data_IF_054401213847
#
_entry.id   IF_054401213847
#
_cell.length_a   1.000
_cell.length_b   1.000
_cell.length_c   1.000
_cell.angle_alpha   90.00
_cell.angle_beta   90.00
_cell.angle_gamma   90.00
#
_symmetry.space_group_name_H-M   'P 1'
#
loop_
_entity.id
_entity.type
_entity.pdbx_description
1 polymer ?
#
# COMPACT_ATOMS: atom_id res chain seq x y z
N UNK A 1 31.00 19.80 17.69
CA UNK A 1 31.13 18.76 18.67
C UNK A 1 29.53 19.22 18.99
N UNK A 2 28.95 20.19 19.02
CA UNK A 2 27.58 20.41 19.67
C UNK A 2 26.37 19.97 18.29
N UNK A 3 27.13 19.98 16.61
CA UNK A 3 25.99 20.07 15.97
C UNK A 3 25.77 18.72 16.02
N UNK A 4 26.63 17.58 16.21
CA UNK A 4 26.90 16.10 15.62
C UNK A 4 25.47 15.49 16.11
N UNK A 5 24.59 16.00 17.42
CA UNK A 5 24.22 15.22 18.17
C UNK A 5 22.50 15.67 17.93
N UNK A 6 22.83 16.86 17.03
CA UNK A 6 21.23 17.08 16.44
C UNK A 6 21.18 16.51 15.22
N UNK A 7 21.91 16.02 14.12
CA UNK A 7 21.96 14.95 13.05
C UNK A 7 21.76 13.92 13.47
N UNK A 8 21.70 13.10 14.44
CA UNK A 8 22.36 11.69 14.65
C UNK A 8 20.37 11.67 15.51
N UNK A 9 19.99 10.87 14.14
CA UNK A 9 18.69 10.28 13.93
C UNK A 9 18.70 8.60 15.08
N UNK A 10 17.79 8.70 16.43
CA UNK A 10 17.84 7.65 16.68
C UNK A 10 17.56 6.54 16.11
N UNK A 11 18.09 5.24 15.99
CA UNK A 11 18.04 4.34 15.48
C UNK A 11 16.49 3.49 15.83
N UNK A 12 15.78 3.47 15.29
CA UNK A 12 14.30 2.76 15.77
C UNK A 12 15.01 1.55 16.50
N UNK A 13 13.74 1.43 17.98
CA UNK A 13 13.97 0.24 19.14
C UNK A 13 14.23 -1.06 17.65
N UNK A 14 14.75 -2.32 18.06
CA UNK A 14 14.87 -3.77 17.46
C UNK A 14 13.10 -4.01 17.63
N UNK A 15 12.32 -3.64 18.96
CA UNK A 15 10.97 -4.24 19.30
C UNK A 15 10.19 -3.65 18.35
N UNK A 16 10.12 -2.04 17.87
CA UNK A 16 9.14 -1.42 17.02
C UNK A 16 9.54 -2.35 15.61
N UNK A 17 10.74 -2.72 14.89
CA UNK A 17 10.87 -3.49 13.73
C UNK A 17 10.39 -4.91 13.67
N UNK A 18 10.46 -5.10 14.64
CA UNK A 18 9.66 -6.96 15.30
C UNK A 18 7.94 -6.76 15.32
N UNK A 19 7.60 -5.61 15.81
CA UNK A 19 6.18 -5.62 15.88
C UNK A 19 5.84 -5.33 14.16
N UNK A 20 6.12 -4.78 13.53
CA UNK A 20 5.78 -4.71 12.09
C UNK A 20 4.87 -5.99 11.42
N UNK A 21 5.85 -7.39 11.59
CA UNK A 21 5.87 -8.38 11.33
C UNK A 21 4.90 -9.00 12.25
N UNK A 22 3.88 -8.65 12.86
CA UNK A 22 2.90 -9.43 13.61
C UNK A 22 1.69 -9.56 12.41
N UNK A 23 1.15 -8.56 11.93
CA UNK A 23 0.58 -8.71 11.27
C UNK A 23 0.41 -9.69 9.54
N UNK A 24 1.48 -10.01 8.81
CA UNK A 24 1.78 -10.90 8.02
C UNK A 24 1.94 -11.85 8.59
N UNK A 25 2.43 -12.33 10.04
CA UNK A 25 2.35 -13.82 10.51
C UNK A 25 1.25 -13.69 11.03
N UNK A 26 0.17 -13.49 11.58
CA UNK A 26 -1.13 -13.68 11.83
C UNK A 26 -1.45 -14.04 10.70
N UNK A 27 -2.12 -13.59 9.15
CA UNK A 27 -2.80 -13.75 8.54
C UNK A 27 -2.19 -14.73 7.77
N UNK A 28 -0.52 -14.86 7.74
CA UNK A 28 -0.15 -15.83 6.76
C UNK A 28 -0.29 -17.62 7.49
N UNK A 29 -0.13 -17.54 9.32
CA UNK A 29 -0.52 -18.34 10.12
C UNK A 29 -1.94 -18.48 9.63
N UNK A 30 -3.01 -17.46 9.97
CA UNK A 30 -5.05 -18.12 9.60
C UNK A 30 -4.79 -19.01 8.30
N UNK A 31 -4.39 -18.37 7.80
CA UNK A 31 -4.40 -19.06 5.82
C UNK A 31 -4.01 -20.70 6.40
N UNK A 32 -3.17 -20.66 6.90
CA UNK A 32 -2.15 -21.84 7.16
C UNK A 32 -3.20 -22.72 7.88
N UNK A 33 -3.69 -22.26 9.37
CA UNK A 33 -4.73 -22.96 10.01
C UNK A 33 -6.03 -23.64 9.25
N UNK A 34 -6.81 -22.20 8.29
CA UNK A 34 -7.67 -22.55 7.57
C UNK A 34 -8.12 -24.19 6.73
N UNK A 35 -6.77 -23.79 6.02
CA UNK A 35 -5.78 -25.02 5.65
C UNK A 35 -5.83 -26.70 6.03
N UNK A 36 -5.54 -26.23 6.92
CA UNK A 36 -5.54 -27.41 7.84
C UNK A 36 -7.11 -27.64 8.75
N UNK A 37 -7.35 -26.98 8.82
CA UNK A 37 -8.95 -27.35 9.85
C UNK A 37 -10.15 -27.63 9.10
N UNK A 38 -10.10 -26.43 8.00
CA UNK A 38 -11.25 -26.22 6.51
C UNK A 38 -11.01 -26.87 5.49
N UNK A 39 -9.65 -27.47 5.40
CA UNK A 39 -9.57 -28.10 3.70
C UNK A 39 -8.76 -26.62 2.56
N UNK A 40 -8.32 -27.31 1.72
CA UNK A 40 -7.62 -26.50 0.71
C UNK A 40 -8.65 -25.35 0.34
N UNK A 41 -10.23 -25.74 -0.03
CA UNK A 41 -10.75 -25.17 -0.60
C UNK A 41 -11.16 -23.43 -0.17
N UNK A 42 -11.46 -23.87 0.82
CA UNK A 42 -11.98 -22.66 1.92
C UNK A 42 -10.64 -21.39 2.11
N UNK A 43 -9.28 -22.31 2.48
CA UNK A 43 -7.87 -21.46 2.34
C UNK A 43 -7.85 -20.60 0.86
N UNK A 44 -8.25 -21.49 -0.12
CA UNK A 44 -7.84 -20.68 -1.51
C UNK A 44 -9.07 -19.38 -1.34
N UNK A 45 -10.58 -19.86 -1.38
CA UNK A 45 -11.15 -18.94 -1.31
C UNK A 45 -10.89 -17.44 -0.26
N UNK A 46 -10.25 -17.87 1.04
CA UNK A 46 -10.21 -16.92 1.67
C UNK A 46 -8.29 -15.93 0.84
N UNK A 47 -7.66 -16.84 0.33
CA UNK A 47 -6.68 -15.72 -0.21
C UNK A 47 -6.67 -14.95 -1.59
N UNK A 48 -8.05 -15.64 -2.35
CA UNK A 48 -8.98 -14.98 -3.26
C UNK A 48 -9.52 -13.72 -2.99
N UNK A 49 -10.19 -13.84 -1.90
CA UNK A 49 -10.87 -12.98 -0.93
C UNK A 49 -9.95 -11.80 -0.41
N UNK A 50 -8.23 -12.44 -0.14
CA UNK A 50 -7.68 -10.99 0.44
C UNK A 50 -7.26 -10.28 -0.74
N UNK A 51 -7.06 -11.27 -1.89
CA UNK A 51 -6.01 -10.32 -2.99
C UNK A 51 -7.50 -9.58 -3.70
N UNK A 52 -8.75 -9.64 -3.72
CA UNK A 52 -9.74 -8.42 -3.97
C UNK A 52 -9.61 -7.65 -3.36
N UNK A 53 -9.34 -7.86 -2.03
CA UNK A 53 -10.39 -6.95 -0.83
C UNK A 53 -8.54 -6.36 -0.85
N UNK A 54 -7.59 -6.25 -1.08
CA UNK A 54 -6.78 -5.25 -1.46
C UNK A 54 -6.55 -4.64 -2.96
N UNK A 55 -7.05 -5.63 -3.69
CA UNK A 55 -6.75 -4.98 -4.99
C UNK A 55 -7.55 -4.86 -5.89
N UNK A 56 -9.00 -4.04 -5.44
CA UNK A 56 -9.50 -3.60 -5.53
C UNK A 56 -9.89 -2.45 -5.21
N UNK A 57 -9.62 -2.26 -4.10
CA UNK A 57 -9.48 -0.63 -2.99
C UNK A 57 -8.47 0.09 -3.51
N UNK A 58 -6.98 -0.51 -3.60
CA UNK A 58 -6.01 0.01 -4.16
C UNK A 58 -6.22 0.45 -5.25
N UNK A 59 -6.77 -0.35 -6.62
CA UNK A 59 -6.92 -0.13 -8.03
C UNK A 59 -7.89 1.28 -8.24
N UNK A 60 -8.90 1.40 -7.55
CA UNK A 60 -9.64 2.84 -6.99
C UNK A 60 -9.24 4.04 -6.69
N UNK A 61 -8.07 3.83 -5.57
CA UNK A 61 -7.24 4.70 -5.05
C UNK A 61 -6.51 5.51 -6.55
N UNK A 62 -5.96 4.25 -7.56
CA UNK A 62 -4.66 4.38 -8.36
C UNK A 62 -6.18 5.18 -9.80
N UNK A 63 -7.12 4.68 -9.59
CA UNK A 63 -7.91 5.43 -10.50
C UNK A 63 -8.43 6.76 -10.58
N UNK A 64 -8.36 6.87 -9.23
CA UNK A 64 -9.12 7.93 -8.78
C UNK A 64 -7.72 9.48 -8.31
N UNK A 65 -6.60 8.45 -8.65
CA UNK A 65 -5.68 9.41 -8.41
C UNK A 65 -5.35 10.36 -10.22
N UNK A 66 -6.18 9.22 -11.05
CA UNK A 66 -5.98 9.79 -12.44
C UNK A 66 -4.40 9.04 -12.59
N UNK A 67 -4.37 8.27 -12.36
CA UNK A 67 -3.31 7.38 -12.39
C UNK A 67 -3.21 6.78 -13.99
N UNK A 68 -1.73 6.39 -14.32
CA UNK A 68 -1.63 5.62 -16.18
C UNK A 68 -2.15 3.83 -15.57
N UNK A 69 -2.93 4.15 -16.92
CA UNK A 69 -3.48 2.20 -16.53
C UNK A 69 -2.19 1.09 -16.07
N UNK A 70 -0.88 1.20 -16.36
CA UNK A 70 -0.51 0.12 -15.98
C UNK A 70 -0.21 0.38 -14.69
N UNK A 71 0.12 1.49 -13.78
CA UNK A 71 -0.02 1.96 -12.56
C UNK A 71 -1.05 1.49 -12.04
N UNK A 72 -2.62 1.40 -12.50
CA UNK A 72 -3.84 1.07 -11.84
C UNK A 72 -3.79 -0.55 -11.67
N UNK A 73 -2.60 -1.68 -12.57
CA UNK A 73 -2.60 -2.66 -13.00
C UNK A 73 -1.83 -3.07 -11.99
N UNK A 74 -0.54 -2.55 -11.75
CA UNK A 74 0.69 -2.62 -10.99
C UNK A 74 -0.22 -2.32 -9.20
N UNK A 75 -1.08 -1.71 -8.85
CA UNK A 75 -1.68 -1.75 -7.93
C UNK A 75 -2.16 -2.52 -7.35
N UNK A 76 -2.98 -3.65 -8.23
CA UNK A 76 -4.09 -4.92 -7.99
C UNK A 76 -2.81 -5.33 -7.78
N UNK A 77 -2.11 -5.65 -8.45
CA UNK A 77 -0.82 -6.88 -8.23
C UNK A 77 -0.44 -6.73 -7.30
N UNK A 78 0.27 -5.55 -6.52
CA UNK A 78 1.13 -5.32 -5.54
C UNK A 78 0.70 -5.01 -4.42
N UNK A 79 -0.69 -5.12 -4.17
CA UNK A 79 -1.37 -4.74 -3.27
C UNK A 79 -1.47 -5.96 -1.85
N UNK A 80 -1.82 -6.79 -2.78
CA UNK A 80 -2.04 -7.82 -1.68
C UNK A 80 -0.93 -9.17 -1.03
N UNK A 81 0.46 -8.45 -1.81
CA UNK A 81 1.71 -8.79 -1.67
C UNK A 81 2.09 -7.77 -0.70
N UNK A 82 1.97 -6.49 -0.74
CA UNK A 82 2.83 -5.44 0.30
C UNK A 82 2.11 -5.07 1.28
N UNK A 83 0.79 -5.48 1.40
CA UNK A 83 0.08 -5.76 3.09
C UNK A 83 0.34 -6.84 3.53
N UNK A 84 1.70 -7.68 2.93
CA UNK A 84 2.35 -8.73 4.09
C UNK A 84 3.37 -8.31 4.57
N UNK A 85 4.11 -6.77 3.81
CA UNK A 85 5.50 -6.19 4.73
C UNK A 85 5.26 -5.28 5.09
N UNK A 86 5.67 -5.17 6.06
CA UNK A 86 6.18 -3.80 6.86
C UNK A 86 6.76 -2.74 6.08
N UNK A 87 7.64 -3.32 5.32
CA UNK A 87 8.82 -2.75 4.51
C UNK A 87 8.14 -2.06 3.46
N UNK A 88 7.23 -2.09 2.68
CA UNK A 88 7.04 -1.59 0.93
C UNK A 88 5.30 -1.51 1.02
N UNK A 89 4.61 -0.12 1.30
CA UNK A 89 3.38 -0.63 0.54
C UNK A 89 2.79 -0.37 -0.11
N UNK A 90 1.98 -0.75 -0.85
CA UNK A 90 1.43 -0.88 -2.06
C UNK A 90 1.71 0.82 -2.75
N UNK A 91 1.51 1.99 -2.27
CA UNK A 91 2.08 3.23 -2.73
C UNK A 91 2.93 3.27 -3.34
N UNK A 92 4.18 2.69 -2.29
CA UNK A 92 5.36 2.73 -2.56
C UNK A 92 5.53 2.16 -4.68
N UNK A 93 4.94 0.97 -4.66
CA UNK A 93 5.29 0.33 -5.43
C UNK A 93 4.85 1.45 -7.31
N UNK A 94 3.32 1.41 -6.39
CA UNK A 94 2.54 2.70 -7.30
C UNK A 94 2.99 4.04 -8.19
N UNK A 95 3.66 4.45 -6.94
CA UNK A 95 4.36 5.83 -6.98
C UNK A 95 5.47 5.87 -8.12
N UNK A 96 6.55 4.32 -7.78
CA UNK A 96 7.64 4.08 -8.72
C UNK A 96 7.27 3.82 -10.34
N UNK A 97 5.97 2.99 -10.25
CA UNK A 97 5.34 2.90 -11.63
C UNK A 97 4.72 4.10 -12.25
N UNK A 98 4.12 4.78 -11.35
CA UNK A 98 4.02 6.04 -12.26
C UNK A 98 5.06 7.13 -12.77
N UNK A 99 6.05 7.17 -11.98
CA UNK A 99 7.06 7.77 -12.52
C UNK A 99 7.39 7.44 -13.13
N UNK A 100 7.69 6.36 -13.88
CA UNK A 100 8.44 5.28 -14.24
C UNK A 100 7.55 5.59 -15.79
N UNK A 101 6.16 5.50 -15.66
CA UNK A 101 5.45 5.68 -16.89
C UNK A 101 5.35 6.53 -17.23
N UNK A 102 5.00 7.95 -16.84
CA UNK A 102 5.11 9.72 -16.46
C UNK A 102 5.86 10.48 -15.75
N UNK A 103 6.82 10.49 -16.37
CA UNK A 103 7.91 11.17 -14.98
C UNK A 103 7.60 12.57 -15.00
N UNK A 104 7.49 13.24 -13.86
CA UNK A 104 7.32 14.67 -14.10
C UNK A 104 8.15 16.07 -14.68
N UNK A 105 7.66 16.83 -14.93
CA UNK A 105 8.99 17.73 -15.99
C UNK A 105 9.24 18.59 -14.86
N UNK A 106 10.55 18.98 -15.46
CA UNK A 106 11.01 20.49 -14.54
C UNK A 106 10.43 22.14 -13.51
N UNK A 107 9.52 21.99 -14.66
CA UNK A 107 8.64 23.02 -14.53
C UNK A 107 7.77 22.88 -13.18
N UNK A 108 7.33 21.04 -13.02
CA UNK A 108 5.89 20.86 -12.63
C UNK A 108 6.77 20.85 -10.92
N UNK A 109 8.17 20.91 -10.90
CA UNK A 109 8.99 20.68 -9.32
C UNK A 109 9.24 22.47 -9.30
N UNK A 110 9.05 23.26 -9.88
CA UNK A 110 9.29 24.81 -9.98
C UNK A 110 7.63 25.52 -9.50
N UNK A 111 6.48 25.01 -9.82
CA UNK A 111 4.83 24.89 -9.47
C UNK A 111 4.50 24.75 -8.55
N UNK A 112 5.42 23.30 -8.17
CA UNK A 112 4.83 22.52 -6.92
C UNK A 112 4.42 23.17 -5.29
N UNK A 113 4.59 23.99 -5.33
CA UNK A 113 4.18 25.35 -4.02
C UNK A 113 3.10 26.13 -3.74
N UNK A 114 2.65 26.33 -5.03
CA UNK A 114 1.54 26.86 -6.04
C UNK A 114 0.74 26.10 -6.23
N UNK A 115 0.99 25.13 -6.78
CA UNK A 115 -0.17 23.94 -7.09
C UNK A 115 -0.62 22.73 -5.68
N UNK A 116 0.13 22.66 -5.04
CA UNK A 116 -0.22 21.86 -3.54
C UNK A 116 -1.42 22.55 -2.83
N UNK A 117 -1.41 23.92 -2.87
CA UNK A 117 -1.99 24.80 -2.21
C UNK A 117 -3.93 24.56 -2.92
N UNK A 118 -4.07 24.48 -4.24
CA UNK A 118 -5.34 23.99 -4.66
C UNK A 118 -5.68 22.90 -4.98
N UNK A 119 -6.82 21.58 -4.87
CA UNK A 119 -7.51 21.03 -4.96
C UNK A 119 -7.09 20.42 -6.43
N UNK A 120 -7.79 21.24 -7.48
CA UNK A 120 -7.27 20.46 -8.72
C UNK A 120 -5.65 20.37 -9.20
N UNK A 121 -5.22 21.66 -8.43
CA UNK A 121 -3.60 21.19 -8.68
C UNK A 121 -2.84 19.57 -7.95
N UNK A 122 -3.61 19.26 -7.38
CA UNK A 122 -3.23 17.25 -6.99
C UNK A 122 -3.25 16.45 -8.44
N UNK A 123 -4.70 17.28 -9.23
CA UNK A 123 -4.35 16.22 -10.36
C UNK A 123 -3.92 17.09 -11.56
N UNK A 124 -4.03 18.55 -11.83
CA UNK A 124 -2.93 18.54 -13.04
C UNK A 124 -1.71 18.54 -12.89
N UNK A 125 -1.28 18.49 -11.53
CA UNK A 125 0.69 18.60 -11.81
C UNK A 125 1.21 17.09 -11.48
N UNK A 126 2.07 16.69 -12.67
CA UNK A 126 2.33 15.35 -12.14
C UNK A 126 3.03 14.97 -11.40
N UNK A 127 3.96 16.05 -10.89
CA UNK A 127 4.71 15.34 -9.31
C UNK A 127 3.50 15.48 -8.60
N UNK A 128 2.57 16.26 -7.98
CA UNK A 128 1.45 15.89 -6.84
C UNK A 128 1.00 14.14 -7.13
N UNK A 129 0.42 14.48 -8.51
CA UNK A 129 -0.26 13.07 -9.11
C UNK A 129 0.30 12.14 -8.54
N UNK A 130 1.70 11.71 -8.28
CA UNK A 130 2.13 10.94 -7.74
C UNK A 130 2.44 10.59 -6.71
N UNK A 131 1.94 11.69 -6.22
CA UNK A 131 1.96 11.75 -4.46
C UNK A 131 0.62 10.80 -4.00
N UNK A 132 -0.52 11.73 -4.95
CA UNK A 132 -1.79 10.92 -4.86
C UNK A 132 -2.08 9.81 -5.05
N UNK A 133 -1.35 9.32 -6.01
CA UNK A 133 -1.38 7.67 -6.60
C UNK A 133 -1.18 7.17 -5.33
N UNK A 134 0.36 7.46 -4.36
CA UNK A 134 0.99 6.81 -3.37
C UNK A 134 -0.60 7.00 -1.91
N UNK A 135 -0.42 7.93 -2.17
CA UNK A 135 -1.61 8.12 -1.24
C UNK A 135 -2.76 6.84 -0.76
N UNK A 136 -3.79 7.56 -1.99
CA UNK A 136 -5.14 6.68 -2.50
C UNK A 136 -4.48 4.84 -2.62
N UNK A 137 -3.72 4.89 -3.28
CA UNK A 137 -3.61 3.15 -3.60
C UNK A 137 -2.98 2.58 -1.76
N UNK A 138 -2.51 3.20 -1.07
CA UNK A 138 -1.40 3.05 0.20
C UNK A 138 -3.16 2.86 1.17
N UNK A 139 -3.85 3.96 1.01
CA UNK A 139 -5.12 3.87 1.62
C UNK A 139 -6.09 2.72 1.41
N UNK A 140 -6.05 2.51 0.10
CA UNK A 140 -6.54 1.68 -0.16
C UNK A 140 -6.69 -0.46 0.34
N UNK A 141 -5.22 -0.10 -0.22
CA UNK A 141 -4.43 -1.30 0.20
C UNK A 141 -4.81 -1.80 1.68
N UNK A 142 -4.69 -0.70 2.86
CA UNK A 142 -5.17 -0.89 4.11
C UNK A 142 -6.59 -0.75 4.10
N UNK A 143 -7.47 -0.07 3.97
CA UNK A 143 -8.62 -0.92 3.71
C UNK A 143 -8.83 -2.38 3.46
N UNK A 144 -8.12 -2.51 2.44
CA UNK A 144 -8.11 -4.54 2.24
C UNK A 144 -7.59 -5.41 2.87
N UNK A 145 -6.28 -4.64 4.00
CA UNK A 145 -5.64 -5.27 4.86
C UNK A 145 -6.37 -5.47 5.68
N UNK A 146 -7.36 -4.60 6.80
CA UNK A 146 -8.76 -4.42 7.45
C UNK A 146 -9.71 -5.52 7.07
N UNK A 147 -10.03 -5.35 6.29
CA UNK A 147 -11.45 -6.25 5.49
C UNK A 147 -11.43 -7.60 4.78
N UNK A 148 -10.20 -7.65 4.24
CA UNK A 148 -9.22 -9.31 4.39
C UNK A 148 -9.34 -9.89 5.82
N UNK A 149 -8.08 -9.32 6.48
CA UNK A 149 -7.71 -9.67 7.69
C UNK A 149 -9.00 -10.41 8.66
N UNK A 150 -9.87 -9.14 8.94
CA UNK A 150 -11.59 -9.68 9.38
C UNK A 150 -11.89 -11.17 9.01
N UNK A 151 -12.50 -11.28 7.52
CA UNK A 151 -12.69 -12.29 7.02
C UNK A 151 -12.29 -13.40 7.46
N UNK A 152 -10.86 -13.85 7.23
CA UNK A 152 -9.80 -14.49 7.62
C UNK A 152 -9.95 -14.88 8.81
N UNK A 153 -9.69 -14.29 9.87
CA UNK A 153 -10.05 -14.54 11.01
C UNK A 153 -11.39 -14.93 11.88
N UNK A 154 -12.53 -14.31 11.06
CA UNK A 154 -13.65 -15.20 11.07
C UNK A 154 -14.09 -16.16 10.54
N UNK A 155 -13.43 -16.58 9.63
CA UNK A 155 -13.51 -17.90 8.49
C UNK A 155 -12.47 -18.63 9.49
N UNK A 156 -11.62 -18.60 10.61
CA UNK A 156 -10.84 -19.52 11.32
C UNK A 156 -11.87 -19.78 12.38
N UNK A 157 -12.00 -18.95 13.34
CA UNK A 157 -13.04 -19.18 14.40
C UNK A 157 -14.49 -19.41 14.30
N UNK A 158 -15.13 -19.25 13.40
CA UNK A 158 -16.25 -20.02 13.02
C UNK A 158 -15.92 -21.62 12.43
#
# INVERSE_FOLDING_TARGET
HQLDTITAIPPVSKGWKTAGWIIPLVIISSIGLIAYQKGAGTAGANILFWIMANGIPASIGAALAFAHPATIVSAFAAAPITSLTPVIGAGYVTAFVQVMTQPPVVREFETVADDISSFTGWWRNRLLRIFLVFLLTGLGSAIGTYVGGYEIIKTLVN
#
